data_IF_429597922171
#
_entry.id   IF_429597922171
#
_cell.length_a   1.000
_cell.length_b   1.000
_cell.length_c   1.000
_cell.angle_alpha   90.00
_cell.angle_beta   90.00
_cell.angle_gamma   90.00
#
_symmetry.space_group_name_H-M   'P 1'
#
loop_
_entity.id
_entity.type
_entity.pdbx_description
1 polymer ?
#
# COMPACT_ATOMS: atom_id res chain seq x y z
N UNK A 1 16.42 23.28 1.45
CA UNK A 1 16.30 22.20 1.12
C UNK A 1 14.92 21.49 1.78
N UNK A 2 14.43 20.60 1.18
CA UNK A 2 12.87 19.99 1.98
C UNK A 2 13.96 19.06 2.55
N UNK A 3 13.52 19.16 4.32
CA UNK A 3 13.64 17.78 4.94
C UNK A 3 13.16 16.33 4.66
N UNK A 4 11.61 16.81 3.98
CA UNK A 4 11.35 15.55 3.83
C UNK A 4 11.76 14.77 2.49
N UNK A 5 12.77 15.14 1.81
CA UNK A 5 13.15 14.78 0.45
C UNK A 5 14.56 14.17 0.81
N UNK A 6 15.35 14.60 2.02
CA UNK A 6 16.40 13.90 2.14
C UNK A 6 16.63 12.74 3.16
N UNK A 7 16.91 11.87 2.40
CA UNK A 7 17.47 10.34 3.05
C UNK A 7 16.16 9.44 3.07
N UNK A 8 14.70 10.20 2.17
CA UNK A 8 13.76 9.21 1.77
C UNK A 8 13.96 8.30 1.15
N UNK A 9 13.31 7.00 1.69
CA UNK A 9 13.37 5.78 1.43
C UNK A 9 13.11 5.50 -0.09
N UNK A 10 11.55 5.90 -0.47
CA UNK A 10 11.19 5.88 -1.60
C UNK A 10 12.24 6.49 -3.03
N UNK A 11 12.16 5.24 -3.74
CA UNK A 11 13.28 5.86 -4.94
C UNK A 11 12.48 6.80 -5.68
N UNK A 12 11.01 6.69 -5.97
CA UNK A 12 10.36 7.82 -6.73
C UNK A 12 11.05 9.44 -6.07
N UNK A 13 10.92 9.24 -4.95
CA UNK A 13 10.86 10.80 -3.69
C UNK A 13 12.54 11.26 -4.62
N UNK A 14 13.24 10.33 -4.23
CA UNK A 14 14.23 10.74 -4.47
C UNK A 14 14.83 10.99 -5.64
N UNK A 15 14.06 10.49 -6.93
CA UNK A 15 14.34 10.34 -8.08
C UNK A 15 13.82 11.74 -8.90
N UNK A 16 12.45 11.81 -8.38
CA UNK A 16 11.96 12.76 -8.87
C UNK A 16 12.03 14.48 -8.13
N UNK A 17 12.17 14.56 -6.87
CA UNK A 17 12.72 15.19 -6.15
C UNK A 17 11.55 16.21 -5.40
N UNK A 18 10.37 15.07 -5.51
CA UNK A 18 9.57 15.93 -4.84
C UNK A 18 8.17 15.03 -3.71
N UNK A 19 7.95 15.47 -3.25
CA UNK A 19 7.06 14.89 -2.15
C UNK A 19 6.08 13.71 -2.45
N UNK A 20 5.89 12.92 -2.52
CA UNK A 20 4.36 11.82 -3.06
C UNK A 20 3.26 12.84 -3.55
N UNK A 21 3.01 13.44 -2.64
CA UNK A 21 1.93 14.05 -2.58
C UNK A 21 1.70 14.74 -3.57
N UNK A 22 2.80 15.05 -3.97
CA UNK A 22 2.87 16.31 -5.32
C UNK A 22 3.06 15.79 -6.46
N UNK A 23 2.96 13.98 -6.50
CA UNK A 23 3.64 13.20 -7.91
C UNK A 23 2.21 13.98 -8.94
N UNK A 24 2.90 13.50 -10.15
CA UNK A 24 2.05 14.13 -11.62
C UNK A 24 2.14 13.20 -12.69
N UNK A 25 1.21 12.88 -13.09
CA UNK A 25 1.25 11.91 -14.40
C UNK A 25 2.67 11.49 -15.11
N UNK A 26 2.83 13.04 -15.33
CA UNK A 26 4.21 13.14 -16.09
C UNK A 26 5.72 12.81 -15.25
N UNK A 27 5.63 13.10 -13.74
CA UNK A 27 6.73 12.51 -13.05
C UNK A 27 6.41 11.04 -13.31
N UNK A 28 5.15 10.54 -13.22
CA UNK A 28 5.16 8.75 -13.15
C UNK A 28 6.34 8.13 -14.65
N UNK A 29 5.56 8.94 -15.55
CA UNK A 29 6.01 8.59 -17.33
C UNK A 29 7.48 8.41 -17.05
N UNK A 30 7.82 9.73 -16.74
CA UNK A 30 9.46 10.50 -16.62
C UNK A 30 10.56 9.43 -15.60
N UNK A 31 9.88 8.72 -14.39
CA UNK A 31 10.66 8.01 -13.96
C UNK A 31 10.59 6.11 -14.48
N UNK A 32 9.33 6.11 -15.02
CA UNK A 32 9.43 4.82 -15.82
C UNK A 32 9.89 4.94 -16.71
N UNK A 33 10.34 5.69 -17.59
CA UNK A 33 10.89 5.88 -18.92
C UNK A 33 12.97 6.02 -18.44
N UNK A 34 13.35 6.52 -17.29
CA UNK A 34 14.52 6.51 -17.05
C UNK A 34 14.85 5.06 -16.56
N UNK A 35 14.07 4.51 -15.53
CA UNK A 35 14.29 3.63 -14.89
C UNK A 35 14.28 1.91 -15.37
N UNK A 36 14.14 2.36 -16.62
CA UNK A 36 13.61 1.03 -17.39
C UNK A 36 12.67 -0.26 -16.94
N UNK A 37 11.37 0.55 -15.93
CA UNK A 37 10.63 -0.09 -15.85
C UNK A 37 9.40 -0.43 -16.90
N UNK A 38 9.12 -1.67 -16.99
CA UNK A 38 8.62 -2.57 -17.74
C UNK A 38 7.10 -2.87 -17.62
N UNK A 39 6.43 -2.69 -16.47
CA UNK A 39 5.14 -3.12 -16.02
C UNK A 39 4.46 -2.10 -14.78
N UNK A 40 3.51 -2.41 -14.93
CA UNK A 40 2.92 -0.81 -13.97
C UNK A 40 1.73 -2.23 -13.70
N UNK A 41 1.25 -2.07 -12.28
CA UNK A 41 0.45 -2.66 -11.04
C UNK A 41 -0.80 -1.28 -10.63
N UNK A 42 -1.75 -2.02 -11.22
CA UNK A 42 -2.97 -0.93 -10.45
C UNK A 42 -3.32 -2.05 -9.44
N UNK A 43 -3.62 -1.68 -7.98
CA UNK A 43 -3.75 -2.36 -7.17
C UNK A 43 -5.07 -1.96 -6.57
N UNK A 44 -6.09 -1.99 -5.48
CA UNK A 44 -7.18 -1.21 -5.07
C UNK A 44 -7.76 -2.75 -4.19
N UNK A 45 -8.20 -2.20 -3.31
CA UNK A 45 -9.19 -3.33 -1.92
C UNK A 45 -10.47 -3.76 -2.44
N UNK A 46 -11.01 -4.85 -2.89
CA UNK A 46 -12.08 -5.38 -2.92
C UNK A 46 -13.47 -5.25 -1.91
N UNK A 47 -14.38 -5.82 -2.00
CA UNK A 47 -15.20 -5.85 -0.32
C UNK A 47 -15.07 -7.11 0.48
N UNK A 48 -14.18 -7.69 -0.02
CA UNK A 48 -13.28 -8.96 0.73
C UNK A 48 -11.95 -8.28 1.65
N UNK A 49 -11.73 -7.18 1.70
CA UNK A 49 -11.07 -6.39 2.27
C UNK A 49 -9.45 -6.95 1.62
N UNK A 50 -9.16 -7.63 0.85
CA UNK A 50 -8.09 -8.09 0.14
C UNK A 50 -7.62 -7.29 -0.97
N UNK A 51 -6.50 -7.17 -1.06
CA UNK A 51 -5.74 -5.86 -2.12
C UNK A 51 -5.67 -7.24 -3.31
N UNK A 52 -6.70 -6.42 -4.13
CA UNK A 52 -6.42 -7.00 -5.97
C UNK A 52 -5.03 -6.38 -6.83
N UNK A 53 -4.91 -6.65 -7.56
CA UNK A 53 -3.77 -6.15 -8.91
C UNK A 53 -4.05 -6.43 -10.13
N UNK A 54 -4.38 -5.47 -10.99
CA UNK A 54 -4.14 -5.46 -12.53
C UNK A 54 -2.80 -5.11 -13.04
N UNK A 55 -2.50 -6.24 -13.35
CA UNK A 55 -0.56 -6.13 -14.28
C UNK A 55 -0.97 -6.09 -15.70
N UNK A 56 -0.30 -4.66 -15.68
CA UNK A 56 -0.28 -4.38 -17.37
C UNK A 56 1.41 -3.85 -17.77
N UNK A 57 1.36 -4.73 -18.73
CA UNK A 57 2.50 -4.53 -19.44
C UNK A 57 2.85 -3.25 -20.36
N UNK A 58 3.95 -2.30 -20.37
CA UNK A 58 4.17 -1.37 -21.16
C UNK A 58 4.26 -1.47 -22.49
N UNK A 59 3.29 -1.75 -23.26
CA UNK A 59 3.88 -1.86 -24.35
C UNK A 59 3.90 -0.68 -25.51
N UNK A 60 3.83 0.49 -24.92
CA UNK A 60 4.24 1.86 -25.71
C UNK A 60 3.90 2.92 -24.81
N UNK A 61 4.29 3.91 -24.82
CA UNK A 61 4.14 5.25 -24.41
C UNK A 61 2.33 6.11 -24.21
N UNK A 62 1.81 5.71 -25.83
CA UNK A 62 0.38 6.08 -25.85
C UNK A 62 -0.55 5.09 -24.95
N UNK A 63 -0.69 3.92 -24.77
CA UNK A 63 -0.77 2.96 -24.27
C UNK A 63 -0.66 3.34 -22.45
N UNK A 64 0.52 3.20 -22.07
CA UNK A 64 0.64 4.19 -20.70
C UNK A 64 0.35 5.17 -20.25
N UNK A 65 0.07 6.08 -21.19
CA UNK A 65 -0.60 7.22 -21.17
C UNK A 65 -1.98 7.38 -20.65
N UNK A 66 -2.89 6.11 -21.49
CA UNK A 66 -3.75 6.19 -21.67
C UNK A 66 -4.44 5.32 -20.23
N UNK A 67 -3.55 4.16 -19.70
CA UNK A 67 -4.12 3.67 -18.95
C UNK A 67 -3.99 4.16 -17.71
N UNK A 68 -2.74 5.44 -17.63
CA UNK A 68 -2.37 6.32 -16.20
C UNK A 68 -3.58 7.30 -16.62
N UNK A 69 -4.13 7.89 -17.59
CA UNK A 69 -5.25 8.98 -17.26
C UNK A 69 -6.59 8.18 -17.37
N UNK A 70 -6.87 7.20 -18.36
CA UNK A 70 -8.66 7.05 -17.98
C UNK A 70 -8.92 6.02 -16.77
N UNK A 71 -7.58 5.45 -16.85
CA UNK A 71 -7.45 4.44 -15.25
C UNK A 71 -7.91 2.96 -16.20
N UNK A 72 -8.38 1.56 -15.72
CA UNK A 72 -9.06 0.45 -16.23
C UNK A 72 -10.36 0.17 -15.56
N UNK A 73 -11.21 -0.53 -16.63
CA UNK A 73 -12.73 -1.13 -16.39
C UNK A 73 -12.64 -2.18 -15.44
N UNK A 74 -13.53 -2.63 -14.60
CA UNK A 74 -13.30 -3.59 -14.14
C UNK A 74 -14.77 -3.82 -13.92
N UNK A 75 -15.10 -4.94 -13.96
CA UNK A 75 -16.42 -6.03 -13.10
C UNK A 75 -16.00 -5.79 -12.57
N UNK A 76 -17.37 -4.72 -11.05
CA UNK A 76 -17.91 -4.52 -9.88
C UNK A 76 -18.04 -5.58 -9.17
N UNK A 77 -19.27 -6.29 -9.72
CA UNK A 77 -20.29 -7.49 -9.68
C UNK A 77 -19.09 -8.00 -8.71
N UNK A 78 -17.63 -8.83 -9.60
CA UNK A 78 -16.80 -10.09 -9.34
C UNK A 78 -15.92 -9.41 -7.47
N UNK A 79 -16.12 -7.47 -7.49
CA UNK A 79 -15.56 -6.98 -6.40
C UNK A 79 -16.58 -6.56 -5.29
N UNK A 80 -17.75 -6.40 -5.42
CA UNK A 80 -18.40 -6.02 -4.18
C UNK A 80 -19.90 -6.60 -4.54
N UNK A 81 -20.30 -7.56 -3.73
CA UNK A 81 -21.51 -8.34 -3.50
C UNK A 81 -22.76 -7.36 -3.57
N UNK A 82 -22.44 -6.21 -3.19
CA UNK A 82 -23.24 -5.14 -2.92
C UNK A 82 -23.80 -4.78 -4.61
N UNK A 83 -23.42 -4.90 -5.70
CA UNK A 83 -22.87 -4.64 -7.01
C UNK A 83 -23.80 -5.44 -8.04
N UNK A 84 -25.04 -4.76 -8.52
CA UNK A 84 -25.26 -5.78 -9.33
C UNK A 84 -24.64 -5.30 -10.67
N UNK A 85 -24.61 -7.21 -11.99
CA UNK A 85 -24.62 -8.05 -12.59
C UNK A 85 -24.83 -6.86 -13.81
N UNK A 86 -26.11 -6.63 -14.01
CA UNK A 86 -26.50 -5.02 -14.98
C UNK A 86 -26.05 -4.00 -14.93
N UNK A 87 -24.93 -3.80 -13.84
CA UNK A 87 -24.38 -2.02 -14.03
C UNK A 87 -23.44 -2.00 -13.59
N UNK A 88 -22.48 -3.22 -13.35
CA UNK A 88 -21.30 -3.41 -12.65
C UNK A 88 -19.78 -2.77 -12.86
N UNK A 89 -19.60 -1.93 -14.49
CA UNK A 89 -18.79 -1.63 -14.99
C UNK A 89 -18.54 -0.19 -14.02
N UNK A 90 -17.09 -0.44 -13.17
CA UNK A 90 -16.21 0.32 -12.58
C UNK A 90 -15.11 0.51 -13.24
N UNK A 91 -14.50 1.81 -12.51
CA UNK A 91 -13.05 2.20 -13.32
C UNK A 91 -12.53 2.49 -12.20
N UNK A 92 -10.44 1.87 -12.32
CA UNK A 92 -10.15 1.87 -11.39
C UNK A 92 -8.93 2.65 -12.05
N UNK A 93 -8.69 4.13 -11.09
CA UNK A 93 -7.93 5.37 -11.38
C UNK A 93 -6.86 5.49 -10.52
N UNK A 94 -5.59 4.96 -11.04
CA UNK A 94 -4.37 5.42 -10.35
C UNK A 94 -4.10 6.74 -9.69
N UNK A 95 -3.87 6.78 -8.15
CA UNK A 95 -3.37 7.61 -7.39
C UNK A 95 -1.44 7.26 -7.31
N UNK A 96 -1.25 8.53 -8.51
CA UNK A 96 0.10 8.95 -8.62
C UNK A 96 0.67 8.65 -6.59
N UNK A 97 0.46 9.61 -6.03
CA UNK A 97 0.87 9.76 -4.97
C UNK A 97 1.33 8.02 -4.04
N UNK A 98 0.68 7.52 -4.25
CA UNK A 98 1.09 5.92 -3.64
C UNK A 98 1.84 5.14 -4.52
N UNK A 99 2.29 5.82 -5.53
CA UNK A 99 3.22 4.88 -5.92
C UNK A 99 4.63 4.66 -6.12
N UNK A 100 5.10 3.28 -5.77
CA UNK A 100 6.13 2.65 -5.47
C UNK A 100 7.27 1.66 -6.55
N UNK A 101 7.90 1.28 -6.29
CA UNK A 101 8.79 0.25 -7.32
C UNK A 101 8.17 -0.68 -6.17
N UNK A 102 8.01 -2.38 -6.66
CA UNK A 102 7.32 -3.38 -6.69
C UNK A 102 8.70 -3.79 -6.32
N UNK A 103 9.27 -4.32 -4.27
CA UNK A 103 10.35 -4.99 -4.06
C UNK A 103 10.34 -6.04 -4.20
N UNK A 104 9.27 -6.88 -4.59
CA UNK A 104 8.91 -8.87 -4.84
C UNK A 104 8.84 -8.86 -6.38
N UNK A 105 8.82 -7.91 -7.50
CA UNK A 105 8.35 -7.72 -9.07
C UNK A 105 9.58 -8.58 -9.70
N UNK A 106 10.23 -9.74 -10.27
CA UNK A 106 11.17 -9.79 -11.08
C UNK A 106 11.29 -8.92 -12.01
N UNK A 107 10.21 -8.33 -12.69
CA UNK A 107 10.07 -7.88 -13.53
C UNK A 107 10.37 -6.41 -13.29
N UNK A 108 11.10 -4.91 -13.57
CA UNK A 108 10.94 -4.25 -12.54
C UNK A 108 9.47 -3.23 -13.10
N UNK A 109 8.98 -3.22 -12.29
CA UNK A 109 7.17 -2.90 -12.23
C UNK A 109 6.70 -2.01 -11.42
N UNK A 110 6.26 -0.99 -11.69
CA UNK A 110 6.00 0.17 -10.97
C UNK A 110 4.54 -0.35 -10.38
N UNK A 111 4.16 -0.04 -8.87
CA UNK A 111 2.88 -0.64 -7.94
C UNK A 111 2.06 0.53 -7.61
N UNK A 112 0.69 1.00 -7.94
CA UNK A 112 0.08 2.16 -7.44
C UNK A 112 -1.28 1.71 -7.12
N UNK A 113 -1.64 2.28 -6.11
CA UNK A 113 -3.18 2.04 -5.39
C UNK A 113 -3.72 2.64 -6.52
N UNK A 114 -4.91 2.90 -6.46
CA UNK A 114 -6.23 3.13 -7.22
C UNK A 114 -7.41 3.57 -6.49
N UNK A 115 -8.18 4.50 -7.12
CA UNK A 115 -9.64 4.72 -6.46
C UNK A 115 -10.79 4.19 -7.54
N UNK A 116 -11.79 3.48 -6.80
CA UNK A 116 -13.24 3.47 -7.60
C UNK A 116 -13.62 4.36 -8.42
N UNK A 117 -14.48 4.60 -9.52
CA UNK A 117 -14.98 5.45 -9.92
C UNK A 117 -16.52 5.03 -11.32
N UNK A 118 -17.31 5.36 -11.10
CA UNK A 118 -18.68 4.83 -11.57
C UNK A 118 -18.42 5.10 -13.28
N UNK A 119 -19.45 4.79 -14.38
CA UNK A 119 -19.12 5.33 -15.40
C UNK A 119 -19.20 6.51 -16.10
N UNK A 120 -20.01 7.56 -14.95
CA UNK A 120 -20.33 8.82 -15.31
C UNK A 120 -19.15 9.90 -14.72
N UNK A 121 -17.94 8.62 -14.36
CA UNK A 121 -16.98 9.56 -13.82
C UNK A 121 -17.08 10.22 -11.99
N UNK A 122 -18.03 9.50 -11.15
CA UNK A 122 -17.90 10.17 -10.47
C UNK A 122 -17.24 8.65 -9.07
N UNK A 123 -16.84 8.93 -7.84
CA UNK A 123 -15.97 8.50 -7.00
C UNK A 123 -17.21 7.24 -6.28
N UNK A 124 -17.11 6.05 -6.22
CA UNK A 124 -17.60 5.02 -6.09
C UNK A 124 -18.53 5.26 -4.62
N UNK A 125 -19.47 5.79 -4.33
CA UNK A 125 -20.04 6.08 -3.07
C UNK A 125 -20.01 5.17 -1.93
N UNK A 126 -19.66 4.03 -2.21
CA UNK A 126 -19.74 2.97 -1.00
C UNK A 126 -18.54 1.98 -0.99
N UNK A 127 -17.28 2.62 -2.30
CA UNK A 127 -15.98 2.44 -1.58
C UNK A 127 -15.61 2.65 -0.06
N UNK A 128 -14.86 1.32 0.40
CA UNK A 128 -13.87 1.74 1.22
C UNK A 128 -13.31 3.07 1.73
N UNK A 129 -12.61 3.25 0.72
CA UNK A 129 -11.68 4.42 0.69
C UNK A 129 -12.13 5.61 0.52
N UNK A 130 -13.21 5.70 -0.25
CA UNK A 130 -14.27 6.85 -0.45
C UNK A 130 -15.03 7.49 0.92
N UNK A 131 -15.61 6.49 1.22
CA UNK A 131 -15.67 6.28 2.82
C UNK A 131 -14.94 7.21 3.99
N UNK A 132 -13.81 6.41 3.53
CA UNK A 132 -12.72 7.05 4.85
C UNK A 132 -12.44 8.42 4.15
N UNK A 133 -12.20 9.03 3.01
CA UNK A 133 -12.20 10.21 2.72
C UNK A 133 -13.50 10.83 3.16
N UNK A 134 -14.61 10.56 3.24
CA UNK A 134 -16.13 11.45 3.36
C UNK A 134 -15.35 11.80 5.36
N UNK A 135 -15.34 10.22 5.69
CA UNK A 135 -15.43 10.30 7.00
C UNK A 135 -14.08 11.54 7.57
N UNK A 136 -13.04 11.49 7.14
CA UNK A 136 -12.00 12.63 7.59
C UNK A 136 -12.33 13.40 7.04
N UNK A 137 -12.76 13.96 5.96
CA UNK A 137 -13.42 15.77 5.43
C UNK A 137 -14.54 15.86 6.58
N UNK A 138 -15.39 15.04 6.90
CA UNK A 138 -16.66 15.44 7.87
C UNK A 138 -15.71 15.50 9.49
N UNK A 139 -14.47 15.10 9.56
CA UNK A 139 -13.94 15.06 11.02
C UNK A 139 -13.15 16.89 10.93
N UNK A 140 -12.96 17.02 9.90
CA UNK A 140 -11.65 18.47 9.56
C UNK A 140 -12.48 19.22 9.45
N UNK A 141 -13.72 19.16 8.79
CA UNK A 141 -14.88 19.95 8.78
C UNK A 141 -15.29 20.73 9.82
N UNK A 142 -15.96 19.54 11.25
CA UNK A 142 -16.43 19.98 12.48
C UNK A 142 -15.09 20.00 13.74
N UNK A 143 -14.04 19.85 13.85
CA UNK A 143 -13.01 19.81 14.52
C UNK A 143 -12.21 21.22 14.49
N UNK A 144 -12.02 21.52 12.92
CA UNK A 144 -10.80 21.86 12.11
C UNK A 144 -9.33 21.31 12.33
N UNK A 145 -9.25 20.07 13.13
CA UNK A 145 -8.05 19.04 13.63
C UNK A 145 -7.45 18.15 12.04
N UNK A 146 -6.92 18.40 12.01
CA UNK A 146 -6.36 16.93 10.54
C UNK A 146 -6.62 15.56 11.55
N UNK A 147 -7.27 14.59 10.86
CA UNK A 147 -7.41 13.56 12.23
C UNK A 147 -5.69 12.46 11.74
N UNK A 148 -5.29 11.94 12.29
CA UNK A 148 -3.80 11.03 12.47
C UNK A 148 -4.16 9.91 12.99
N UNK A 149 -3.65 8.63 12.69
CA UNK A 149 -3.83 7.46 13.16
C UNK A 149 -2.29 7.05 12.36
N UNK A 150 -2.17 6.19 13.61
CA UNK A 150 -0.78 4.62 13.38
C UNK A 150 -1.36 3.77 13.68
N UNK A 151 -1.09 3.07 12.30
CA UNK A 151 -1.42 1.59 12.37
C UNK A 151 -0.18 0.31 12.85
N UNK A 152 -0.88 -0.74 13.44
CA UNK A 152 -0.05 -1.42 14.35
C UNK A 152 -0.36 -2.84 13.20
N UNK A 153 0.62 -3.43 12.55
CA UNK A 153 0.59 -4.75 11.72
C UNK A 153 1.05 -5.75 12.86
N UNK A 154 0.52 -6.50 13.23
CA UNK A 154 0.36 -7.54 13.99
C UNK A 154 0.29 -9.16 13.02
N UNK A 155 1.58 -10.37 13.53
CA UNK A 155 1.51 -11.31 12.52
C UNK A 155 2.74 -12.33 13.71
N UNK A 156 2.65 -13.40 13.37
CA UNK A 156 2.99 -14.47 13.66
C UNK A 156 3.71 -15.23 12.40
N UNK A 157 4.99 -15.44 13.08
CA UNK A 157 6.58 -15.77 12.64
C UNK A 157 6.16 -17.38 12.36
N UNK A 158 5.55 -18.64 11.49
CA UNK A 158 6.13 -20.22 11.92
C UNK A 158 6.93 -20.87 11.33
N UNK A 159 8.06 -21.33 12.11
CA UNK A 159 8.78 -22.02 11.51
C UNK A 159 9.37 -23.46 12.22
N UNK A 160 10.03 -23.92 11.80
CA UNK A 160 10.76 -25.63 12.24
C UNK A 160 11.61 -25.00 13.52
N UNK A 161 11.55 -25.45 14.48
CA UNK A 161 12.39 -24.93 15.73
C UNK A 161 14.03 -25.47 15.26
N UNK A 162 14.77 -24.56 15.72
CA UNK A 162 16.17 -24.94 15.32
C UNK A 162 17.21 -25.75 16.05
N UNK A 163 16.20 -25.75 17.56
CA UNK A 163 16.85 -26.37 18.88
C UNK A 163 18.09 -25.85 19.19
N UNK A 164 18.25 -25.03 18.58
CA UNK A 164 19.83 -23.77 19.32
C UNK A 164 19.18 -22.51 19.45
N UNK A 165 19.19 -22.33 20.81
CA UNK A 165 18.91 -20.85 21.08
C UNK A 165 17.35 -20.83 21.15
N UNK A 166 16.64 -21.74 21.47
CA UNK A 166 14.71 -21.84 21.11
C UNK A 166 14.00 -20.61 21.73
N UNK A 167 13.52 -19.79 20.70
CA UNK A 167 12.36 -18.99 21.00
C UNK A 167 12.06 -18.96 22.51
N UNK A 168 11.65 -18.19 23.43
CA UNK A 168 11.27 -18.22 24.56
C UNK A 168 9.90 -17.99 24.45
N UNK A 169 8.74 -18.60 25.05
CA UNK A 169 7.60 -18.30 25.23
C UNK A 169 7.30 -16.93 25.45
N UNK A 170 7.11 -15.97 25.08
CA UNK A 170 5.95 -14.56 25.41
C UNK A 170 7.22 -13.92 25.95
N UNK A 171 8.29 -14.21 25.64
CA UNK A 171 9.28 -13.37 26.07
C UNK A 171 10.52 -12.39 25.54
N UNK A 172 10.19 -12.27 24.02
CA UNK A 172 11.06 -11.78 22.73
C UNK A 172 10.81 -10.28 23.07
N UNK A 173 10.20 -9.73 23.51
CA UNK A 173 10.18 -7.98 23.72
C UNK A 173 11.49 -7.65 23.64
N UNK A 174 11.95 -6.84 22.64
CA UNK A 174 13.44 -6.10 22.68
C UNK A 174 14.23 -7.29 22.45
N UNK A 175 14.24 -8.36 22.27
CA UNK A 175 15.39 -9.56 22.31
C UNK A 175 16.79 -8.98 21.16
N UNK A 176 17.87 -9.36 21.16
CA UNK A 176 18.81 -8.86 20.18
C UNK A 176 19.15 -10.55 19.48
N UNK A 177 20.15 -10.59 18.75
CA UNK A 177 20.79 -12.27 18.49
C UNK A 177 21.34 -12.30 19.45
N UNK A 178 21.46 -13.59 19.85
CA UNK A 178 21.42 -15.06 18.96
C UNK A 178 19.68 -14.82 19.50
N UNK A 179 19.58 -14.60 20.26
CA UNK A 179 17.85 -15.13 21.00
C UNK A 179 16.54 -14.06 19.94
N UNK A 180 17.48 -13.03 19.38
CA UNK A 180 15.85 -12.35 18.34
C UNK A 180 16.00 -13.20 17.16
N UNK A 181 14.95 -13.78 17.12
CA UNK A 181 14.68 -14.85 15.45
C UNK A 181 13.74 -14.53 14.66
N UNK A 182 14.57 -14.62 12.99
CA UNK A 182 13.85 -13.96 12.47
C UNK A 182 14.10 -12.02 12.24
N UNK A 183 15.18 -11.63 12.37
CA UNK A 183 16.20 -10.34 12.40
C UNK A 183 16.11 -9.54 11.18
N UNK A 184 16.53 -10.52 10.24
CA UNK A 184 16.75 -10.32 8.76
C UNK A 184 15.57 -10.14 7.83
N UNK A 185 14.38 -11.18 7.97
CA UNK A 185 13.21 -10.90 8.14
C UNK A 185 12.10 -9.74 8.29
N UNK A 186 12.42 -8.86 9.52
CA UNK A 186 11.79 -7.92 9.79
C UNK A 186 12.43 -6.73 9.68
N UNK A 187 13.83 -6.85 9.42
CA UNK A 187 14.56 -5.62 9.16
C UNK A 187 13.97 -5.32 7.40
N UNK A 188 14.11 -6.57 6.43
CA UNK A 188 14.18 -6.27 5.08
C UNK A 188 12.16 -6.03 4.86
N UNK A 189 11.40 -6.27 5.90
CA UNK A 189 10.46 -6.01 6.14
C UNK A 189 10.24 -4.52 5.92
N UNK A 190 10.51 -4.09 7.47
CA UNK A 190 10.57 -1.89 7.68
C UNK A 190 11.33 -1.63 6.35
N UNK A 191 12.59 -2.03 5.48
CA UNK A 191 13.10 -1.75 4.32
C UNK A 191 12.07 -1.15 2.95
N UNK A 192 11.71 -2.43 2.84
CA UNK A 192 10.41 -2.66 2.20
C UNK A 192 8.82 -1.71 2.48
N UNK A 193 8.66 -1.38 3.20
CA UNK A 193 7.64 -0.80 3.75
C UNK A 193 8.03 0.59 3.61
N UNK A 194 9.12 1.34 4.38
CA UNK A 194 9.72 2.52 3.98
C UNK A 194 9.86 2.92 2.39
N UNK A 195 10.41 2.36 1.30
CA UNK A 195 10.57 2.00 0.28
C UNK A 195 9.37 2.29 -0.33
N UNK A 196 8.46 1.85 -0.05
CA UNK A 196 6.64 2.01 -0.70
C UNK A 196 6.11 3.05 -0.32
N UNK A 197 6.74 3.98 0.25
CA UNK A 197 6.03 5.36 0.80
C UNK A 197 5.60 5.25 2.48
N UNK A 198 5.41 4.25 2.87
CA UNK A 198 4.92 4.03 4.45
C UNK A 198 6.18 4.58 5.25
N UNK A 199 5.25 4.92 6.68
CA UNK A 199 6.03 5.86 7.43
C UNK A 199 6.36 4.74 8.84
N UNK A 200 7.38 3.95 8.46
CA UNK A 200 7.29 3.02 9.91
C UNK A 200 8.73 3.38 10.85
N UNK A 201 7.78 2.83 11.78
CA UNK A 201 8.34 3.78 13.62
C UNK A 201 9.46 3.06 13.55
N UNK A 202 9.38 1.39 14.17
CA UNK A 202 10.42 0.44 14.05
C UNK A 202 9.43 -0.53 14.21
N UNK A 203 10.21 -2.06 14.38
CA UNK A 203 9.73 -3.50 14.67
C UNK A 203 9.86 -3.92 15.52
N UNK A 204 8.74 -4.05 16.62
CA UNK A 204 8.80 -5.54 17.66
C UNK A 204 8.80 -6.52 17.19
N UNK A 205 9.11 -7.03 18.23
CA UNK A 205 9.27 -9.17 18.03
C UNK A 205 8.87 -9.01 19.62
N UNK A 206 7.54 -8.82 19.60
CA UNK A 206 6.76 -9.50 20.66
C UNK A 206 5.88 -10.74 20.64
N UNK A 207 5.33 -11.35 21.39
CA UNK A 207 5.03 -12.75 21.40
C UNK A 207 3.34 -12.98 22.00
N UNK A 208 3.60 -11.65 22.99
CA UNK A 208 2.21 -11.81 23.28
C UNK A 208 0.66 -11.71 22.29
N UNK A 209 -0.14 -11.96 22.62
CA UNK A 209 -1.92 -11.59 22.02
C UNK A 209 -1.95 -10.07 22.48
N UNK A 210 -2.42 -9.30 21.19
CA UNK A 210 -2.83 -8.04 21.43
C UNK A 210 -4.02 -7.71 22.63
N UNK A 211 -4.15 -6.78 23.74
CA UNK A 211 -4.88 -6.71 24.40
C UNK A 211 -6.58 -6.74 23.66
N UNK A 212 -6.63 -6.56 22.57
CA UNK A 212 -7.78 -6.53 21.69
C UNK A 212 -8.05 -7.74 21.54
N UNK A 213 -7.56 -8.90 21.08
CA UNK A 213 -7.53 -10.49 20.72
C UNK A 213 -7.76 -11.14 21.91
N UNK A 214 -7.65 -10.35 23.29
CA UNK A 214 -8.13 -11.04 24.84
C UNK A 214 -9.63 -10.70 24.82
N UNK A 215 -10.36 -9.89 24.17
CA UNK A 215 -11.64 -8.89 24.09
C UNK A 215 -12.59 -10.37 23.44
N UNK A 216 -11.96 -10.38 22.08
CA UNK A 216 -12.93 -11.14 21.46
C UNK A 216 -12.77 -12.90 21.38
N UNK A 217 -12.20 -13.62 22.73
CA UNK A 217 -12.26 -14.75 23.50
C UNK A 217 -13.45 -14.99 24.82
N UNK A 218 -13.90 -13.96 24.49
CA UNK A 218 -15.25 -14.63 25.53
C UNK A 218 -16.60 -14.55 25.32
#
# INVERSE_FOLDING_TARGET
MNKELEMNPNQLVAFIGKPCAEFTKADIIHYIQENGIRMVNFMYPAGDGRLKTLNFVINNLGYLDAILTCGERVDGSSLFPFIEAGSSDLYVIPRFRTAFLDPFAEIPTLSMLCSFFNKDGEPLESSPEHTLQKACKAFTNVTGMEFQAMGELEYYVIAPDSGMFPATDQKGYHESAPYAKFNDFRTQCMAYIAQAGGQIKYCLLYTSPSPRDRSVSR
#
